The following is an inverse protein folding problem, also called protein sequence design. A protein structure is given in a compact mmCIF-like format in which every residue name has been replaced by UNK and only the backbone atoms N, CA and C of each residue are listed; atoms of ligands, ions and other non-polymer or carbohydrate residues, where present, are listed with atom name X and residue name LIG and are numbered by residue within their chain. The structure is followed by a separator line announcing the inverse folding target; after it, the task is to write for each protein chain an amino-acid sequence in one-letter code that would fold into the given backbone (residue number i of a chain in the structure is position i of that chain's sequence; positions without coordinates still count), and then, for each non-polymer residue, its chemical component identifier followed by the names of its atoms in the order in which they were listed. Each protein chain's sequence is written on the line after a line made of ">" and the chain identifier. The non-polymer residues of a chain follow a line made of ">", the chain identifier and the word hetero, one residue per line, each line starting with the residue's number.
data_IF_440819828969
#
_entry.id   IF_440819828969
#
_cell.length_a   1.000
_cell.length_b   1.000
_cell.length_c   1.000
_cell.angle_alpha   90.00
_cell.angle_beta   90.00
_cell.angle_gamma   90.00
#
_symmetry.space_group_name_H-M   'P 1'
#
loop_
_entity.id
_entity.type
_entity.pdbx_description
1 polymer ?
#
# COMPACT_ATOMS: atom_id res chain seq x y z
N UNK A 1 35.35 10.34 12.37
CA UNK A 1 34.15 10.50 12.05
C UNK A 1 33.50 10.47 10.51
N UNK A 2 33.58 8.82 10.32
CA UNK A 2 33.16 9.63 8.29
C UNK A 2 31.39 8.92 8.44
N UNK A 3 30.82 10.55 8.30
CA UNK A 3 29.55 10.55 7.84
C UNK A 3 29.49 9.55 6.16
N UNK A 4 28.88 8.52 6.71
CA UNK A 4 28.28 7.79 5.55
C UNK A 4 27.97 8.60 4.51
N UNK A 5 28.18 9.42 3.37
CA UNK A 5 27.61 10.03 2.21
C UNK A 5 25.72 9.06 1.97
N UNK A 6 24.49 9.93 2.65
CA UNK A 6 23.45 9.69 2.45
C UNK A 6 23.15 9.70 1.05
N UNK A 7 23.31 8.28 0.33
CA UNK A 7 23.12 7.85 -1.21
C UNK A 7 22.26 9.07 -1.99
N UNK A 8 22.80 10.02 -2.87
CA UNK A 8 21.91 11.03 -3.44
C UNK A 8 21.31 10.42 -4.36
N UNK A 9 20.15 11.32 -5.28
CA UNK A 9 19.53 10.89 -6.39
C UNK A 9 19.76 10.34 -7.21
N UNK A 10 20.67 9.27 -8.23
CA UNK A 10 20.82 8.53 -9.52
C UNK A 10 22.45 8.73 -9.19
N UNK A 11 22.99 8.50 -7.83
CA UNK A 11 24.37 8.57 -7.61
C UNK A 11 24.76 6.42 -8.33
N UNK A 12 24.13 6.16 -8.58
CA UNK A 12 24.19 4.64 -8.85
C UNK A 12 24.73 4.99 -10.50
N UNK A 13 24.64 5.98 -10.87
CA UNK A 13 25.35 6.25 -12.20
C UNK A 13 26.86 5.80 -12.52
N UNK A 14 27.22 6.25 -11.33
CA UNK A 14 28.84 7.14 -11.13
C UNK A 14 29.53 5.98 -9.83
N UNK A 15 28.51 5.69 -9.00
CA UNK A 15 29.40 5.58 -7.75
C UNK A 15 28.83 3.03 -7.75
N UNK A 16 29.27 3.12 -6.98
CA UNK A 16 29.75 1.39 -6.82
C UNK A 16 27.85 1.26 -6.05
N UNK A 17 27.12 -0.08 -6.00
CA UNK A 17 25.92 -0.34 -5.07
C UNK A 17 25.94 -1.56 -4.67
N UNK A 18 26.03 -1.73 -3.48
CA UNK A 18 26.13 -3.10 -2.86
C UNK A 18 24.48 -3.94 -2.57
N UNK A 19 24.41 -4.92 -2.19
CA UNK A 19 23.28 -5.42 -2.14
C UNK A 19 22.54 -5.00 -1.06
N UNK A 20 23.05 -4.42 -0.03
CA UNK A 20 22.78 -3.43 1.08
C UNK A 20 21.94 -2.34 1.13
N UNK A 21 22.67 -1.75 -0.11
CA UNK A 21 22.13 -0.18 -0.38
C UNK A 21 20.55 -0.68 -1.12
N UNK A 22 20.26 -1.93 -1.36
CA UNK A 22 18.70 -2.01 -2.18
C UNK A 22 17.71 -2.28 -1.65
N UNK A 23 16.31 -1.57 -1.68
CA UNK A 23 15.21 -1.94 -0.92
C UNK A 23 14.90 -2.99 -1.27
N UNK A 24 14.37 -4.22 -1.53
CA UNK A 24 13.81 -5.39 -2.35
C UNK A 24 12.09 -5.07 -1.41
N UNK A 25 11.16 -6.29 -2.13
CA UNK A 25 9.82 -6.45 -1.99
C UNK A 25 10.20 -7.37 -0.48
N UNK A 26 11.51 -8.35 -0.68
CA UNK A 26 11.82 -9.44 0.74
C UNK A 26 12.44 -8.71 1.99
N UNK A 27 12.25 -7.39 1.69
CA UNK A 27 12.29 -6.39 3.00
C UNK A 27 10.91 -5.84 3.78
N UNK A 28 10.21 -6.10 3.46
CA UNK A 28 9.04 -5.19 3.87
C UNK A 28 8.99 -6.35 5.41
N UNK A 29 8.39 -5.71 6.13
CA UNK A 29 7.88 -6.33 7.36
C UNK A 29 6.50 -7.80 7.09
N UNK A 30 6.51 -8.42 8.29
CA UNK A 30 5.71 -9.56 7.99
C UNK A 30 4.02 -9.16 8.58
N UNK A 31 4.00 -7.74 9.49
CA UNK A 31 2.54 -7.62 9.52
C UNK A 31 2.11 -6.47 8.62
N UNK A 32 3.09 -5.89 7.55
CA UNK A 32 2.91 -4.95 6.60
C UNK A 32 2.85 -6.37 5.47
N UNK A 33 3.06 -7.19 5.62
CA UNK A 33 3.09 -8.03 4.14
C UNK A 33 1.58 -9.01 4.58
N UNK A 34 1.35 -9.59 5.94
CA UNK A 34 -0.22 -9.81 6.56
C UNK A 34 -1.21 -8.95 5.78
N UNK A 35 -0.90 -7.39 6.11
CA UNK A 35 -1.88 -6.37 5.74
C UNK A 35 -2.61 -6.43 4.19
N UNK A 36 -1.27 -6.29 3.22
CA UNK A 36 -1.20 -6.55 2.05
C UNK A 36 -2.16 -7.16 1.28
N UNK A 37 -2.09 -8.87 1.87
CA UNK A 37 -2.67 -9.89 1.94
C UNK A 37 -4.26 -9.44 1.87
N UNK A 38 -4.68 -9.50 3.33
CA UNK A 38 -5.71 -9.14 3.80
C UNK A 38 -6.66 -8.03 2.93
N UNK A 39 -5.95 -7.01 2.40
CA UNK A 39 -6.52 -5.79 1.39
C UNK A 39 -6.75 -6.57 -0.06
N UNK A 40 -5.92 -7.66 -0.33
CA UNK A 40 -5.97 -8.31 -1.43
C UNK A 40 -7.35 -9.14 -1.59
N UNK A 41 -7.40 -10.25 -0.31
CA UNK A 41 -8.54 -10.79 -0.25
C UNK A 41 -9.40 -10.14 -0.39
N UNK A 42 -9.36 -9.09 0.54
CA UNK A 42 -11.25 -8.43 0.53
C UNK A 42 -11.71 -8.14 -0.96
N UNK A 43 -10.64 -7.45 -1.58
CA UNK A 43 -10.56 -7.03 -2.80
C UNK A 43 -11.41 -7.96 -3.66
N UNK A 44 -10.55 -9.22 -3.66
CA UNK A 44 -10.89 -10.52 -4.76
C UNK A 44 -12.40 -11.59 -3.99
N UNK A 45 -12.55 -11.24 -2.60
CA UNK A 45 -13.90 -11.92 -2.58
C UNK A 45 -14.97 -10.82 -1.99
N UNK A 46 -14.90 -9.79 -2.17
CA UNK A 46 -16.06 -8.61 -1.67
C UNK A 46 -16.43 -7.76 -2.78
N UNK A 47 -15.15 -7.23 -3.30
CA UNK A 47 -14.96 -6.29 -4.31
C UNK A 47 -15.68 -6.28 -5.42
N UNK A 48 -14.60 -7.73 -6.30
CA UNK A 48 -14.62 -7.78 -7.56
C UNK A 48 -16.33 -8.65 -7.92
N UNK A 49 -16.90 -9.54 -6.55
CA UNK A 49 -18.00 -9.70 -7.25
C UNK A 49 -19.08 -8.72 -7.83
N UNK A 50 -18.88 -7.42 -6.93
CA UNK A 50 -19.80 -6.22 -6.96
C UNK A 50 -19.04 -5.16 -8.54
N UNK A 51 -18.25 -5.55 -8.95
CA UNK A 51 -17.66 -4.55 -9.93
C UNK A 51 -18.99 -4.10 -10.73
N UNK A 52 -19.66 -5.25 -11.72
CA UNK A 52 -21.17 -4.39 -12.25
C UNK A 52 -21.33 -2.96 -11.59
N UNK A 53 -21.72 -3.68 -10.19
CA UNK A 53 -23.00 -2.44 -9.50
C UNK A 53 -21.75 -1.26 -8.82
N UNK A 54 -20.66 -1.62 -9.07
CA UNK A 54 -19.85 -0.01 -8.60
C UNK A 54 -19.67 0.44 -10.17
N UNK A 55 -19.45 -0.23 -11.41
CA UNK A 55 -19.29 0.26 -12.05
C UNK A 55 -20.63 1.36 -13.03
N UNK A 56 -21.72 0.69 -12.33
CA UNK A 56 -22.99 1.70 -12.58
C UNK A 56 -23.33 2.92 -11.90
N UNK A 57 -22.23 3.16 -10.35
CA UNK A 57 -22.32 4.17 -9.19
C UNK A 57 -23.46 3.67 -8.48
N UNK A 58 -23.56 2.67 -7.98
CA UNK A 58 -24.52 1.99 -7.54
C UNK A 58 -24.02 2.52 -5.83
N UNK A 59 -24.40 3.39 -5.09
CA UNK A 59 -24.11 4.50 -3.82
C UNK A 59 -24.42 3.11 -2.43
N UNK A 60 -25.52 2.58 -2.66
CA UNK A 60 -26.04 1.65 -1.99
C UNK A 60 -24.85 0.51 -1.72
N UNK A 61 -23.83 0.04 -2.30
CA UNK A 61 -23.01 -0.97 -2.61
C UNK A 61 -21.57 -0.41 -1.98
N UNK A 62 -21.43 1.00 -2.83
CA UNK A 62 -19.88 1.71 -2.55
C UNK A 62 -19.43 1.44 -1.55
N UNK A 63 -20.82 2.58 -0.97
CA UNK A 63 -20.76 3.17 0.37
C UNK A 63 -19.93 2.22 1.58
N UNK A 64 -20.83 0.87 1.77
CA UNK A 64 -20.38 -0.06 2.62
C UNK A 64 -19.00 -0.20 2.39
N UNK A 65 -18.30 -1.12 0.97
CA UNK A 65 -17.44 -1.64 0.46
C UNK A 65 -16.27 -0.44 0.89
N UNK A 66 -16.64 0.91 0.70
CA UNK A 66 -15.42 1.74 1.16
C UNK A 66 -15.54 2.03 2.32
N UNK A 67 -16.06 1.80 3.18
CA UNK A 67 -16.03 1.79 4.85
C UNK A 67 -15.78 0.75 5.13
N UNK A 68 -15.63 -0.67 4.36
CA UNK A 68 -14.48 -1.59 5.02
C UNK A 68 -13.22 -1.66 4.37
N UNK A 69 -13.23 -1.22 3.35
CA UNK A 69 -12.17 -0.62 2.83
C UNK A 69 -11.03 0.39 3.52
N UNK A 70 -11.60 0.86 4.25
CA UNK A 70 -11.72 2.43 5.08
C UNK A 70 -10.89 1.15 6.86
N UNK A 71 -11.71 0.85 7.24
CA UNK A 71 -11.11 0.23 8.39
C UNK A 71 -10.60 -0.97 8.04
N UNK A 72 -10.10 -1.45 6.97
CA UNK A 72 -8.70 -2.16 6.78
C UNK A 72 -7.52 -1.21 6.66
N UNK A 73 -7.47 -0.46 6.62
CA UNK A 73 -6.23 0.58 7.06
C UNK A 73 -5.96 1.15 5.63
N UNK A 74 -6.26 1.13 4.41
CA UNK A 74 -6.26 1.00 3.21
C UNK A 74 -5.88 2.97 2.77
N UNK A 75 -6.16 3.86 3.87
CA UNK A 75 -6.12 5.37 3.61
C UNK A 75 -5.26 5.76 4.64
N UNK A 76 -4.77 4.76 5.60
CA UNK A 76 -4.49 5.47 6.66
C UNK A 76 -2.48 5.03 6.60
N UNK A 77 -2.04 4.60 5.61
CA UNK A 77 -0.68 4.32 5.51
C UNK A 77 0.51 5.03 5.44
N UNK A 78 0.41 6.40 5.17
CA UNK A 78 1.19 7.40 5.36
C UNK A 78 0.51 8.50 6.66
N UNK A 79 -0.66 8.20 7.43
CA UNK A 79 -1.36 9.23 8.55
C UNK A 79 -0.04 8.65 9.74
N UNK A 80 0.72 9.82 10.42
CA UNK A 80 0.90 9.60 11.92
C UNK A 80 0.14 8.61 12.98
N UNK A 81 0.62 7.96 13.41
CA UNK A 81 0.22 7.06 14.76
C UNK A 81 -0.70 7.84 15.52
N UNK A 82 0.30 9.10 15.77
CA UNK A 82 -0.68 10.30 16.82
C UNK A 82 -1.55 11.00 15.89
N UNK A 83 -1.56 10.51 15.09
CA UNK A 83 -3.10 10.87 14.73
C UNK A 83 -4.24 9.72 14.68
N UNK A 84 -4.01 8.44 14.48
CA UNK A 84 -4.86 7.34 14.64
C UNK A 84 -4.59 6.88 13.10
N UNK A 85 -3.42 6.75 12.55
CA UNK A 85 -2.44 6.61 11.38
C UNK A 85 -2.05 5.11 11.52
N UNK A 86 -1.44 4.60 10.38
CA UNK A 86 -0.46 3.25 10.61
C UNK A 86 0.91 3.65 10.13
N UNK A 87 1.85 4.91 10.14
CA UNK A 87 3.25 5.08 10.16
C UNK A 87 3.84 4.50 9.47
N UNK A 88 3.26 3.62 8.30
CA UNK A 88 3.96 2.51 7.35
C UNK A 88 4.91 3.00 6.82
N UNK A 89 6.39 1.90 6.27
CA UNK A 89 7.40 2.22 5.98
C UNK A 89 7.36 2.43 4.62
N UNK A 90 8.17 3.28 3.89
CA UNK A 90 8.21 3.58 2.26
C UNK A 90 7.92 2.34 1.29
N UNK A 91 8.16 1.20 1.83
CA UNK A 91 8.18 -0.10 0.96
C UNK A 91 6.42 -0.75 1.57
N UNK A 92 6.22 -0.50 2.91
CA UNK A 92 4.85 -0.68 2.56
C UNK A 92 3.81 0.27 1.79
N UNK A 93 3.92 1.47 2.25
CA UNK A 93 3.44 2.11 1.19
C UNK A 93 3.21 2.44 -0.18
N UNK A 94 4.12 1.82 -0.98
CA UNK A 94 4.39 1.42 -2.21
C UNK A 94 3.72 -0.01 -2.41
N UNK A 95 3.71 -1.05 -1.56
CA UNK A 95 2.74 -2.24 -1.55
C UNK A 95 0.91 -1.72 -1.36
N UNK A 96 0.82 -0.38 -0.62
CA UNK A 96 -0.07 -0.46 -0.13
C UNK A 96 -1.08 0.36 -1.52
N UNK A 97 0.03 0.95 -2.18
CA UNK A 97 -0.29 1.45 -3.72
C UNK A 97 -0.87 0.79 -4.54
N UNK A 98 -0.05 -0.93 -4.65
CA UNK A 98 0.01 -2.30 -5.41
C UNK A 98 -1.41 -2.56 -5.20
N UNK A 99 -1.86 -2.43 -3.84
CA UNK A 99 -2.87 -3.37 -3.11
C UNK A 99 -4.39 -2.50 -3.58
N UNK A 100 -4.29 -1.10 -3.79
CA UNK A 100 -5.34 -0.35 -4.20
C UNK A 100 -5.42 -0.85 -5.55
N UNK A 101 -5.06 -1.48 -6.22
CA UNK A 101 -5.14 -1.43 -7.75
C UNK A 101 -5.97 -2.83 -7.74
N UNK A 102 -6.42 -4.24 -6.88
CA UNK A 102 -7.13 -4.70 -6.78
C UNK A 102 -8.85 -4.11 -6.31
N UNK A 103 -8.91 -2.95 -6.27
CA UNK A 103 -10.09 -2.73 -5.89
C UNK A 103 -11.03 -1.88 -7.12
N UNK A 104 -9.84 -2.25 -8.00
CA UNK A 104 -10.96 -1.58 -9.51
C UNK A 104 -11.30 -0.51 -9.51
N UNK A 105 -12.79 -0.45 -9.81
CA UNK A 105 -13.40 1.17 -10.06
C UNK A 105 -13.99 1.87 -8.29
N UNK A 106 -13.71 1.04 -7.66
CA UNK A 106 -13.87 1.32 -6.28
C UNK A 106 -12.48 1.93 -5.53
N UNK A 107 -11.57 1.93 -6.27
CA UNK A 107 -10.17 2.77 -5.85
C UNK A 107 -10.34 4.11 -7.04
N UNK A 108 -11.21 4.38 -8.03
CA UNK A 108 -11.19 5.58 -9.04
C UNK A 108 -12.44 6.70 -8.62
#
# INVERSE_FOLDING_TARGET
>A
MTVLPQQRGASFLIDQVEPEDIVCPEDMGDDERLLMRSIKEFAEQEVQPMFDEIDRRNIDVIRPLFKKAADLGLFMAEVPEALGGLELSLLAIAGMSESRSYLGGLSS
#
